data_IF_103234269652
#
_entry.id   IF_103234269652
#
_cell.length_a   1.000
_cell.length_b   1.000
_cell.length_c   1.000
_cell.angle_alpha   90.00
_cell.angle_beta   90.00
_cell.angle_gamma   90.00
#
_symmetry.space_group_name_H-M   'P 1'
#
loop_
_entity.id
_entity.type
_entity.pdbx_description
1 polymer ?
#
# COMPACT_ATOMS: atom_id res chain seq x y z
N UNK A 1 0.84 -16.96 17.55
CA UNK A 1 1.00 -15.61 17.72
C UNK A 1 1.66 -14.86 16.43
N UNK A 2 2.97 -15.01 16.13
CA UNK A 2 3.16 -14.79 14.94
C UNK A 2 3.24 -15.19 13.33
N UNK A 3 1.86 -15.05 13.36
CA UNK A 3 0.85 -14.79 12.10
C UNK A 3 -0.48 -14.59 12.69
N UNK A 4 -0.57 -13.85 13.15
CA UNK A 4 -1.74 -12.42 13.52
C UNK A 4 -0.90 -11.32 12.93
N UNK A 5 -1.32 -10.77 11.85
CA UNK A 5 -0.98 -9.13 11.27
C UNK A 5 -2.38 -8.40 11.55
N UNK A 6 -2.11 -7.15 11.64
CA UNK A 6 -2.48 -6.14 11.78
C UNK A 6 -3.14 -5.33 10.22
N UNK A 7 -4.73 -4.87 10.54
CA UNK A 7 -4.78 -4.40 9.10
C UNK A 7 -5.99 -3.24 9.56
N UNK A 8 -5.15 -2.11 10.13
CA UNK A 8 -5.99 -0.94 10.18
C UNK A 8 -6.42 -0.11 8.94
N UNK A 9 -6.89 0.73 9.47
CA UNK A 9 -7.37 1.41 8.39
C UNK A 9 -5.98 2.54 8.27
N UNK A 10 -6.92 3.14 6.37
CA UNK A 10 -5.24 3.19 5.50
C UNK A 10 -5.88 5.41 4.75
N UNK A 11 -5.02 6.50 4.87
CA UNK A 11 -5.85 7.21 4.00
C UNK A 11 -5.80 7.08 2.91
N UNK A 12 -4.61 6.10 2.21
CA UNK A 12 -4.85 5.27 0.69
C UNK A 12 -4.34 3.94 0.52
N UNK A 13 -5.36 3.24 -0.52
CA UNK A 13 -4.62 1.77 -0.84
C UNK A 13 -3.47 1.37 -1.28
N UNK A 14 -2.65 2.47 -1.26
CA UNK A 14 -1.09 2.62 -1.68
C UNK A 14 -0.13 2.14 -0.46
N UNK A 15 -0.78 2.34 0.41
CA UNK A 15 -0.14 1.95 2.48
C UNK A 15 0.00 0.34 2.13
N UNK A 16 -1.41 -0.11 2.24
CA UNK A 16 -1.45 -1.48 2.76
C UNK A 16 -0.64 -2.52 2.30
N UNK A 17 0.62 -3.19 1.44
CA UNK A 17 1.88 -3.58 0.85
C UNK A 17 2.80 -2.94 2.22
N UNK A 18 3.28 -1.71 2.11
CA UNK A 18 4.26 -0.93 3.37
C UNK A 18 3.69 -1.74 4.86
N UNK A 19 2.43 -1.46 5.20
CA UNK A 19 1.97 -1.70 6.07
C UNK A 19 2.04 -3.63 6.60
N UNK A 20 2.02 -4.31 5.57
CA UNK A 20 2.29 -5.78 5.72
C UNK A 20 3.61 -6.08 5.78
N UNK A 21 4.40 -5.52 5.28
CA UNK A 21 5.76 -5.61 4.70
C UNK A 21 6.46 -5.34 6.21
N UNK A 22 6.16 -4.67 7.26
CA UNK A 22 6.67 -3.84 8.45
C UNK A 22 6.42 -5.37 9.14
N UNK A 23 5.15 -5.81 9.22
CA UNK A 23 5.15 -6.96 9.78
C UNK A 23 5.41 -8.84 9.69
N UNK A 24 6.18 -8.21 7.98
CA UNK A 24 6.98 -9.54 7.24
C UNK A 24 6.22 -10.28 6.48
N UNK A 25 4.80 -10.27 6.31
CA UNK A 25 4.13 -10.59 5.75
C UNK A 25 4.36 -11.41 4.95
N UNK A 26 5.41 -11.33 3.11
CA UNK A 26 6.12 -11.32 2.46
C UNK A 26 6.97 -12.54 2.90
N UNK A 27 7.55 -12.55 4.24
CA UNK A 27 9.26 -13.39 4.75
C UNK A 27 7.62 -14.42 5.14
N UNK A 28 6.35 -14.20 5.76
CA UNK A 28 5.98 -15.16 6.82
C UNK A 28 5.59 -16.41 5.71
N UNK A 29 4.92 -15.74 4.67
CA UNK A 29 4.31 -16.77 3.45
C UNK A 29 5.23 -17.73 2.87
N UNK A 30 6.44 -16.88 2.84
CA UNK A 30 7.74 -17.96 1.92
C UNK A 30 8.17 -19.39 2.68
N UNK A 31 8.19 -18.62 4.03
CA UNK A 31 8.94 -19.67 5.03
C UNK A 31 7.61 -20.39 5.42
N UNK A 32 6.25 -20.41 5.39
CA UNK A 32 5.17 -21.30 5.67
C UNK A 32 4.90 -22.41 4.54
N UNK A 33 5.01 -21.74 3.18
CA UNK A 33 5.60 -22.27 1.60
C UNK A 33 6.88 -23.14 1.43
N UNK A 34 7.84 -23.35 2.40
CA UNK A 34 9.32 -23.68 2.52
C UNK A 34 9.58 -23.16 0.73
N UNK A 35 9.28 -22.07 0.40
CA UNK A 35 10.24 -21.18 -0.77
C UNK A 35 10.70 -20.26 -0.51
N UNK A 36 12.33 -20.51 -1.18
CA UNK A 36 13.51 -20.08 -1.14
C UNK A 36 13.00 -18.50 -1.77
N UNK A 37 13.49 -17.04 -0.58
CA UNK A 37 13.01 -16.13 -1.80
C UNK A 37 14.04 -16.40 -2.90
N UNK A 38 13.51 -15.11 -4.18
CA UNK A 38 14.17 -15.03 -5.49
C UNK A 38 14.85 -13.84 -5.08
N UNK A 39 14.56 -12.93 -4.61
CA UNK A 39 15.07 -11.70 -4.41
C UNK A 39 14.90 -10.71 -3.02
N UNK A 40 15.28 -10.14 -2.22
CA UNK A 40 14.93 -9.30 -1.26
C UNK A 40 14.44 -7.92 -1.82
N UNK A 41 13.00 -7.69 -1.76
CA UNK A 41 12.10 -6.63 -2.32
C UNK A 41 12.89 -5.79 -1.78
N UNK A 42 12.68 -4.39 -2.49
CA UNK A 42 12.97 -3.16 -3.03
C UNK A 42 11.91 -2.35 -2.85
N UNK A 43 11.67 -1.53 -1.42
CA UNK A 43 10.20 -0.67 -1.41
C UNK A 43 10.81 0.78 -1.52
N UNK A 44 11.95 0.72 -1.75
CA UNK A 44 12.49 2.87 -2.16
C UNK A 44 10.90 3.10 -3.02
N UNK A 45 11.00 2.83 -4.25
CA UNK A 45 10.22 3.55 -5.13
C UNK A 45 8.68 3.22 -4.83
N UNK A 46 8.26 2.25 -4.17
CA UNK A 46 6.62 2.86 -3.57
C UNK A 46 6.46 3.32 -2.33
N UNK A 47 7.97 3.73 -1.34
CA UNK A 47 7.58 4.33 -0.39
C UNK A 47 7.87 5.74 -0.75
N UNK A 48 8.30 5.61 -1.90
CA UNK A 48 8.36 6.84 -2.90
C UNK A 48 6.75 7.72 -3.45
N UNK A 49 6.48 6.47 -3.55
CA UNK A 49 4.72 6.69 -4.58
C UNK A 49 4.25 7.11 -3.09
N UNK A 50 4.06 6.38 -2.16
CA UNK A 50 2.92 6.61 -0.51
C UNK A 50 3.57 7.86 -0.37
N UNK A 51 4.67 8.51 -0.34
CA UNK A 51 5.12 9.58 0.21
C UNK A 51 4.83 11.24 -0.23
N UNK A 52 4.89 10.73 -1.37
CA UNK A 52 4.15 11.78 -2.45
C UNK A 52 2.69 11.79 -2.69
N UNK A 53 1.62 10.90 -2.74
CA UNK A 53 0.55 11.02 -2.34
C UNK A 53 0.40 11.56 -0.92
N UNK A 54 0.82 11.35 -0.10
CA UNK A 54 0.56 12.07 0.89
C UNK A 54 0.99 13.51 1.62
N UNK A 55 2.00 14.11 0.86
CA UNK A 55 2.89 14.95 0.76
C UNK A 55 2.68 15.73 -0.30
N UNK A 56 1.44 16.09 -0.94
CA UNK A 56 1.63 16.67 -2.23
C UNK A 56 2.12 17.97 -2.64
N UNK A 57 3.00 18.63 -3.57
CA UNK A 57 3.43 20.11 -3.04
C UNK A 57 2.41 21.23 -3.72
N UNK A 58 1.12 20.97 -4.35
CA UNK A 58 0.52 21.49 -4.24
C UNK A 58 -1.10 21.12 -4.68
N UNK A 59 -2.05 21.70 -4.67
CA UNK A 59 -3.50 21.47 -4.81
C UNK A 59 -4.18 21.93 -5.71
N UNK A 60 -4.48 21.43 -6.98
CA UNK A 60 -5.26 22.00 -8.21
C UNK A 60 -6.97 21.24 -8.24
N UNK A 61 -7.60 22.43 -8.71
CA UNK A 61 -9.01 22.19 -9.10
C UNK A 61 -8.72 21.71 -10.41
N UNK A 62 -9.47 20.42 -10.59
CA UNK A 62 -10.27 19.95 -11.89
C UNK A 62 -11.44 19.77 -11.95
N UNK A 63 -12.17 20.27 -13.23
CA UNK A 63 -13.62 19.93 -13.39
C UNK A 63 -13.41 18.96 -14.15
N UNK A 64 -14.00 18.15 -14.10
CA UNK A 64 -14.84 16.96 -14.15
C UNK A 64 -16.50 16.98 -14.30
N UNK A 65 -16.55 16.95 -16.01
CA UNK A 65 -18.41 17.24 -16.51
C UNK A 65 -18.37 15.86 -16.73
N UNK A 66 -19.62 15.06 -16.08
CA UNK A 66 -19.87 13.85 -16.33
C UNK A 66 -21.40 13.53 -16.15
N UNK A 67 -22.21 12.92 -17.09
CA UNK A 67 -23.78 12.73 -16.87
C UNK A 67 -23.95 12.05 -15.76
N UNK A 68 -23.62 11.33 -15.17
CA UNK A 68 -23.34 10.26 -13.64
C UNK A 68 -21.84 10.60 -13.21
N UNK A 69 -21.64 11.60 -11.96
CA UNK A 69 -20.14 11.36 -11.34
C UNK A 69 -20.27 11.35 -9.46
N UNK A 70 -21.71 10.43 -9.23
CA UNK A 70 -21.89 9.82 -8.20
C UNK A 70 -20.45 9.24 -7.90
N UNK A 71 -19.70 9.52 -7.01
CA UNK A 71 -18.91 8.55 -6.02
C UNK A 71 -19.40 7.70 -4.80
N UNK A 72 -19.67 6.58 -5.20
CA UNK A 72 -20.75 5.76 -3.96
C UNK A 72 -20.57 6.29 -3.04
N UNK A 73 -21.91 6.15 -2.51
CA UNK A 73 -22.35 6.16 -0.92
C UNK A 73 -21.82 5.74 -0.16
#
# INVERSE_FOLDING_TARGET
REYVISAPDVDTLYEIPLNFEREQLGRKILDKLQIAPRKLPDWNEWEHLVNNLKHPEAEIHIAMVGKYIEIGT
#
